data_IF_517814847022
#
_entry.id   IF_517814847022
#
_cell.length_a   1.000
_cell.length_b   1.000
_cell.length_c   1.000
_cell.angle_alpha   90.00
_cell.angle_beta   90.00
_cell.angle_gamma   90.00
#
_symmetry.space_group_name_H-M   'P 1'
#
loop_
_entity.id
_entity.type
_entity.pdbx_description
1 polymer ?
#
# COMPACT_ATOMS: atom_id res chain seq x y z
N UNK A 1 -5.87 12.57 -1.24
CA UNK A 1 -6.74 11.64 -0.73
C UNK A 1 -8.13 12.02 -0.12
N UNK A 2 -9.50 11.38 -0.02
CA UNK A 2 -10.46 11.65 0.66
C UNK A 2 -10.28 10.92 2.47
N UNK A 3 -11.21 11.53 2.92
CA UNK A 3 -11.84 10.73 4.31
C UNK A 3 -11.62 9.22 4.12
N UNK A 4 -12.75 9.42 3.14
CA UNK A 4 -13.05 7.78 3.03
C UNK A 4 -12.37 6.79 2.35
N UNK A 5 -11.36 7.37 2.07
CA UNK A 5 -10.14 6.46 1.27
C UNK A 5 -9.15 6.16 2.37
N UNK A 6 -9.13 7.26 3.47
CA UNK A 6 -8.36 7.01 4.29
C UNK A 6 -8.67 6.04 5.45
N UNK A 7 -9.99 6.09 5.71
CA UNK A 7 -10.21 5.59 6.57
C UNK A 7 -10.50 3.44 6.10
N UNK A 8 -10.54 3.40 4.31
CA UNK A 8 -10.13 1.95 4.26
C UNK A 8 -8.74 1.93 4.21
N UNK A 9 -7.74 2.22 4.28
CA UNK A 9 -6.53 2.29 4.65
C UNK A 9 -6.29 1.76 5.78
N UNK A 10 -7.01 2.34 6.77
CA UNK A 10 -6.89 2.21 8.16
C UNK A 10 -7.28 0.80 8.64
N UNK A 11 -8.53 0.60 8.31
CA UNK A 11 -9.86 -0.52 8.12
C UNK A 11 -8.80 -2.08 7.47
N UNK A 12 -8.34 -1.54 5.96
CA UNK A 12 -7.75 -2.43 6.04
C UNK A 12 -6.17 -3.07 6.49
N UNK A 13 -6.17 -2.27 7.25
CA UNK A 13 -4.52 -2.78 8.24
C UNK A 13 -5.33 -4.33 9.26
N UNK A 14 -4.38 -5.57 8.89
CA UNK A 14 -4.78 -6.19 10.20
C UNK A 14 -3.86 -5.92 10.99
N UNK A 15 -3.19 -4.54 11.51
CA UNK A 15 -3.35 -4.34 13.19
C UNK A 15 -3.11 -2.59 12.70
N UNK A 16 -4.53 -2.61 13.36
CA UNK A 16 -4.48 -0.75 13.45
C UNK A 16 -3.46 -0.64 14.54
N UNK A 17 -2.36 0.52 14.02
CA UNK A 17 -1.33 0.85 14.81
C UNK A 17 -1.42 2.17 14.63
N UNK A 18 -1.76 3.11 16.17
CA UNK A 18 -1.93 4.24 16.11
C UNK A 18 -0.42 5.08 15.51
N UNK A 19 -0.43 5.94 14.48
CA UNK A 19 0.71 6.51 14.54
C UNK A 19 1.90 5.87 13.32
N UNK A 20 1.32 4.67 12.32
CA UNK A 20 2.07 3.97 11.93
C UNK A 20 1.40 3.79 10.62
N UNK A 21 1.85 4.54 9.32
CA UNK A 21 1.60 3.74 7.71
C UNK A 21 0.95 2.70 7.64
N UNK A 22 0.18 2.75 6.67
CA UNK A 22 -0.83 1.59 6.16
C UNK A 22 0.55 1.13 5.44
N UNK A 23 0.69 -0.26 5.72
CA UNK A 23 1.80 -1.21 4.85
C UNK A 23 1.36 -2.45 4.48
N UNK A 24 1.50 -1.73 3.56
CA UNK A 24 0.61 -2.87 2.03
C UNK A 24 2.13 -3.70 1.02
N UNK A 25 1.84 -5.09 0.75
CA UNK A 25 2.58 -6.18 -0.10
C UNK A 25 2.45 -5.87 -1.57
N UNK A 26 3.17 -5.27 -2.79
CA UNK A 26 2.96 -6.26 -4.01
C UNK A 26 3.49 -6.90 -5.15
N UNK A 27 3.62 -7.35 -6.09
CA UNK A 27 4.42 -8.18 -6.98
C UNK A 27 4.13 -7.51 -7.98
N UNK A 28 5.19 -7.67 -9.20
CA UNK A 28 5.17 -7.44 -10.59
C UNK A 28 3.50 -8.17 -11.17
N UNK A 29 2.79 -8.87 -11.02
CA UNK A 29 1.37 -9.21 -11.61
C UNK A 29 0.36 -8.66 -10.92
N UNK A 30 0.67 -7.31 -10.36
CA UNK A 30 -0.24 -6.53 -9.75
C UNK A 30 -1.16 -6.57 -8.48
N UNK A 31 -0.92 -8.08 -7.91
CA UNK A 31 -1.39 -8.53 -6.49
C UNK A 31 -0.99 -7.42 -5.60
N UNK A 32 -2.06 -7.34 -4.52
CA UNK A 32 -1.85 -6.18 -3.37
C UNK A 32 -2.25 -7.18 -2.52
N UNK A 33 -1.55 -7.36 -1.32
CA UNK A 33 -1.65 -7.38 -0.03
C UNK A 33 -1.46 -6.56 1.30
N UNK A 34 -2.36 -6.79 2.47
CA UNK A 34 -1.63 -6.29 3.64
C UNK A 34 -0.45 -6.79 4.21
N UNK A 35 0.81 -5.90 4.77
CA UNK A 35 2.03 -6.14 4.70
C UNK A 35 1.75 -6.80 6.08
N UNK A 36 1.61 -7.80 6.52
CA UNK A 36 1.52 -8.73 7.98
C UNK A 36 2.57 -8.96 8.75
N UNK A 37 3.51 -9.20 7.89
CA UNK A 37 5.01 -9.83 8.60
C UNK A 37 6.01 -9.29 7.84
N UNK A 38 7.33 -9.30 8.78
CA UNK A 38 8.44 -8.97 7.93
C UNK A 38 8.93 -10.22 7.20
N UNK A 39 9.54 -10.12 5.78
CA UNK A 39 9.63 -11.17 4.79
C UNK A 39 8.48 -11.07 3.99
N UNK A 40 9.14 -12.19 2.87
CA UNK A 40 7.69 -12.64 1.68
C UNK A 40 6.59 -13.11 2.68
N UNK A 41 5.12 -12.91 2.06
CA UNK A 41 4.16 -13.45 2.90
C UNK A 41 3.71 -14.62 1.87
N UNK A 42 3.63 -16.15 1.95
CA UNK A 42 3.52 -17.16 1.41
C UNK A 42 1.99 -16.73 0.79
N UNK A 43 1.75 -16.99 -0.34
CA UNK A 43 0.55 -16.93 -1.03
C UNK A 43 -0.44 -17.58 -0.76
N UNK A 44 -0.92 -18.71 0.20
CA UNK A 44 -2.05 -19.11 1.00
C UNK A 44 -2.16 -18.19 1.89
N UNK A 45 -1.38 -17.04 2.51
CA UNK A 45 -1.94 -16.19 3.08
C UNK A 45 -2.16 -14.87 2.86
N UNK A 46 -2.04 -14.84 1.58
CA UNK A 46 -2.39 -12.99 0.73
C UNK A 46 -3.42 -12.93 0.67
N UNK A 47 -4.13 -11.83 1.78
CA UNK A 47 -5.47 -11.85 1.29
C UNK A 47 -5.42 -10.25 0.24
N UNK A 48 -6.02 -10.56 -0.69
CA UNK A 48 -6.01 -9.92 -1.93
C UNK A 48 -6.91 -9.01 -2.23
N UNK A 49 -6.23 -7.57 -2.36
CA UNK A 49 -7.15 -6.33 -2.01
C UNK A 49 -7.08 -5.64 -3.80
N UNK A 50 -6.70 -6.34 -5.30
CA UNK A 50 -6.93 -5.84 -6.00
C UNK A 50 -8.25 -5.68 -6.72
N UNK A 51 -8.84 -4.42 -7.18
CA UNK A 51 -10.02 -3.88 -7.10
C UNK A 51 -10.88 -3.56 -6.55
N UNK A 52 -10.75 -3.20 -4.94
CA UNK A 52 -11.26 -3.47 -3.74
C UNK A 52 -11.76 -1.43 -3.71
N UNK A 53 -10.52 -0.99 -3.87
CA UNK A 53 -10.37 0.49 -3.93
C UNK A 53 -9.55 1.07 -4.90
N UNK A 54 -10.05 1.60 -6.02
CA UNK A 54 -9.42 1.92 -7.29
C UNK A 54 -8.27 2.82 -7.58
N UNK A 55 -8.27 3.52 -6.06
CA UNK A 55 -6.79 4.59 -5.80
C UNK A 55 -5.58 3.29 -5.03
N UNK A 56 -6.42 2.19 -4.61
CA UNK A 56 -5.05 1.39 -3.97
C UNK A 56 -4.35 0.66 -5.29
N UNK A 57 -5.39 0.36 -6.32
CA UNK A 57 -4.59 -0.05 -8.02
C UNK A 57 -4.06 0.91 -8.40
N UNK A 58 -4.04 2.17 -8.69
CA UNK A 58 -3.27 3.17 -9.05
C UNK A 58 -1.82 3.47 -8.62
N UNK A 59 -2.20 3.02 -7.04
CA UNK A 59 -0.74 3.22 -5.71
C UNK A 59 0.12 2.10 -6.66
N UNK A 60 -0.47 0.97 -6.47
CA UNK A 60 0.25 0.04 -7.36
C UNK A 60 1.11 0.13 -8.56
N UNK A 61 0.42 0.65 -9.49
CA UNK A 61 0.69 0.82 -10.95
C UNK A 61 2.10 1.87 -10.62
N UNK A 62 2.17 3.02 -9.75
CA UNK A 62 2.53 3.48 -9.40
C UNK A 62 3.94 3.59 -8.52
N UNK A 63 4.09 2.03 -7.79
CA UNK A 63 4.71 1.43 -7.13
C UNK A 63 5.61 0.82 -8.00
N UNK A 64 4.63 0.19 -8.97
CA UNK A 64 5.24 -1.21 -10.25
C UNK A 64 6.36 -0.22 -11.17
N UNK A 65 5.83 0.79 -11.66
CA UNK A 65 6.56 1.75 -12.45
C UNK A 65 7.73 2.33 -11.86
N UNK A 66 7.99 2.20 -10.66
CA UNK A 66 9.55 2.38 -9.59
C UNK A 66 9.90 1.15 -9.45
N UNK A 67 9.57 0.16 -9.34
CA UNK A 67 10.24 -1.19 -8.98
C UNK A 67 9.02 -2.67 -9.63
N UNK A 68 9.74 -2.76 -10.28
CA UNK A 68 8.73 -3.51 -11.91
C UNK A 68 8.59 -4.83 -10.97
N UNK A 69 8.95 -5.43 -10.17
CA UNK A 69 9.23 -6.79 -9.72
C UNK A 69 8.14 -6.89 -8.45
N UNK A 70 7.54 -5.41 -8.01
CA UNK A 70 6.85 -4.84 -6.93
C UNK A 70 8.04 -5.33 -5.38
N UNK A 71 7.30 -5.15 -4.50
CA UNK A 71 8.09 -4.55 -2.87
C UNK A 71 6.73 -4.51 -2.06
N UNK A 72 7.20 -3.71 -0.91
CA UNK A 72 6.67 -2.98 0.42
C UNK A 72 6.52 -1.93 -0.14
N UNK A 73 5.09 -1.09 0.39
CA UNK A 73 5.51 -0.10 0.08
C UNK A 73 3.96 0.85 1.32
N UNK A 74 4.64 1.95 1.94
CA UNK A 74 3.66 2.48 3.32
C UNK A 74 2.85 3.36 3.00
N UNK A 75 1.55 3.76 2.87
CA UNK A 75 0.66 4.73 2.35
C UNK A 75 0.18 5.50 3.61
N UNK A 76 0.56 6.69 3.85
CA UNK A 76 0.39 7.60 5.02
C UNK A 76 -0.69 8.99 4.28
N UNK A 77 -0.88 9.93 5.31
CA UNK A 77 -1.50 11.36 5.04
C UNK A 77 -0.58 11.95 4.11
N UNK A 78 0.37 11.70 4.12
CA UNK A 78 1.75 12.44 3.03
C UNK A 78 1.71 12.24 1.65
N UNK A 79 1.32 10.84 1.58
CA UNK A 79 1.82 9.88 0.52
C UNK A 79 2.22 8.44 -0.02
N UNK A 80 3.21 7.91 -1.14
CA UNK A 80 3.28 6.34 -0.76
C UNK A 80 4.67 6.14 -0.94
N UNK A 81 5.46 5.39 0.07
CA UNK A 81 7.05 5.49 0.00
C UNK A 81 7.47 3.80 0.50
N UNK A 82 8.61 3.55 -0.71
CA UNK A 82 9.16 2.59 -0.30
C UNK A 82 9.86 1.92 0.43
N UNK A 83 9.53 0.79 1.34
CA UNK A 83 10.54 0.33 2.29
C UNK A 83 12.35 0.25 1.73
N UNK A 84 12.71 0.07 0.81
CA UNK A 84 13.67 -0.35 0.08
C UNK A 84 14.67 1.08 0.57
N UNK A 85 14.33 2.43 0.86
CA UNK A 85 15.09 3.24 0.38
C UNK A 85 14.65 4.75 0.72
N UNK A 86 13.06 4.66 1.68
CA UNK A 86 12.31 5.72 1.64
C UNK A 86 12.54 7.14 0.09
N UNK A 87 12.27 6.22 -1.02
CA UNK A 87 11.33 7.04 -1.79
C UNK A 87 10.32 7.50 -1.99
N UNK A 88 9.82 8.60 -2.28
CA UNK A 88 8.56 8.72 -2.38
C UNK A 88 8.08 8.51 -3.58
N UNK A 89 7.06 7.78 -3.71
CA UNK A 89 6.71 7.51 -5.29
C UNK A 89 5.30 8.37 -5.39
N UNK A 90 5.02 8.33 -4.54
CA UNK A 90 3.09 9.73 -4.89
C UNK A 90 3.14 10.06 -3.69
N UNK A 91 2.77 11.59 -4.57
CA UNK A 91 2.46 12.50 -3.15
C UNK A 91 0.71 12.66 -3.29
N UNK A 92 0.06 12.51 -2.15
CA UNK A 92 -1.29 12.71 -1.98
C UNK A 92 -1.69 14.22 -2.23
N UNK A 93 -2.15 14.99 -2.39
CA UNK A 93 -2.63 16.18 -2.43
C UNK A 93 -4.41 16.12 -1.91
N UNK A 94 -4.46 16.39 -0.28
CA UNK A 94 -5.15 16.55 0.30
C UNK A 94 -6.38 17.40 -0.64
N UNK A 95 -7.60 17.12 -0.82
CA UNK A 95 -8.25 18.09 -1.46
C UNK A 95 -9.65 18.20 -0.48
N UNK A 96 -9.87 19.15 0.64
CA UNK A 96 -10.69 19.51 1.40
C UNK A 96 -11.70 19.21 0.55
#
# INVERSE_FOLDING_TARGET
MTLANFQFFRDVQIKPKWGWPATFSCNGQHEVWPGTRYGLTPEGEREHLEGVLALLDEIVDDVLHVEPRGGRFHVDDRGVFLAAGRRQVTEFVLRM
#
